data_IF_559802965948
#
_entry.id   IF_559802965948
#
_cell.length_a   1.000
_cell.length_b   1.000
_cell.length_c   1.000
_cell.angle_alpha   90.00
_cell.angle_beta   90.00
_cell.angle_gamma   90.00
#
_symmetry.space_group_name_H-M   'P 1'
#
loop_
_entity.id
_entity.type
_entity.pdbx_description
1 polymer ?
#
# COMPACT_ATOMS: atom_id res chain seq x y z
N UNK A 1 14.47 -28.51 -17.59
CA UNK A 1 14.68 -28.38 -16.53
C UNK A 1 13.43 -27.33 -15.59
N UNK A 2 12.26 -26.66 -15.64
CA UNK A 2 11.67 -25.55 -15.60
C UNK A 2 11.45 -25.43 -14.65
N UNK A 3 12.12 -24.44 -13.41
CA UNK A 3 12.04 -24.37 -12.31
C UNK A 3 10.93 -23.44 -12.05
N UNK A 4 9.60 -23.65 -11.90
CA UNK A 4 8.64 -22.86 -11.66
C UNK A 4 8.56 -21.96 -10.51
N UNK A 5 9.16 -20.83 -10.22
CA UNK A 5 9.40 -20.20 -9.01
C UNK A 5 7.60 -19.58 -8.44
N UNK A 6 7.16 -20.69 -7.98
CA UNK A 6 5.62 -20.08 -7.70
C UNK A 6 5.68 -19.28 -6.23
N UNK A 7 5.53 -18.10 -6.73
CA UNK A 7 5.90 -17.20 -5.77
C UNK A 7 4.47 -17.05 -4.86
N UNK A 8 4.97 -16.97 -3.68
CA UNK A 8 3.93 -17.40 -2.30
C UNK A 8 3.32 -15.94 -2.40
N UNK A 9 2.35 -15.92 -2.43
CA UNK A 9 1.52 -14.27 -2.35
C UNK A 9 1.21 -14.17 -1.32
N UNK A 10 2.44 -13.09 -0.73
CA UNK A 10 2.04 -12.18 0.68
C UNK A 10 0.62 -12.38 1.27
N UNK A 11 0.29 -12.81 2.27
CA UNK A 11 -1.03 -12.89 2.71
C UNK A 11 -1.40 -11.02 3.01
N UNK A 12 -2.31 -10.34 1.94
CA UNK A 12 -2.29 -9.20 2.54
C UNK A 12 -3.67 -8.85 3.64
N UNK A 13 -3.19 -8.26 4.72
CA UNK A 13 -3.85 -8.22 6.50
C UNK A 13 -5.02 -7.19 5.50
N UNK A 14 -6.40 -7.64 5.84
CA UNK A 14 -7.25 -7.15 5.73
C UNK A 14 -8.57 -8.15 4.40
N UNK A 15 -7.80 -9.31 3.91
CA UNK A 15 -8.79 -10.48 3.58
C UNK A 15 -8.77 -11.54 4.78
N UNK A 16 -9.88 -11.92 4.86
CA UNK A 16 -10.29 -13.04 5.61
C UNK A 16 -9.22 -14.17 5.05
N UNK A 17 -8.30 -14.68 5.71
CA UNK A 17 -8.19 -16.05 4.97
C UNK A 17 -9.67 -16.43 4.03
N UNK A 18 -9.05 -17.08 3.22
CA UNK A 18 -10.07 -17.71 2.11
C UNK A 18 -10.22 -19.00 3.12
N UNK A 19 -11.15 -18.74 4.18
CA UNK A 19 -11.47 -20.04 4.92
C UNK A 19 -11.84 -20.90 4.24
N UNK A 20 -11.03 -22.58 4.15
CA UNK A 20 -11.34 -23.89 3.51
C UNK A 20 -12.84 -23.97 4.11
N UNK A 21 -13.85 -23.01 3.86
CA UNK A 21 -15.07 -24.37 3.93
C UNK A 21 -14.66 -25.48 3.15
N UNK A 22 -14.38 -26.30 3.85
CA UNK A 22 -14.42 -27.72 3.04
C UNK A 22 -15.76 -28.34 2.57
N UNK A 23 -15.40 -28.41 1.07
CA UNK A 23 -16.66 -29.16 0.01
C UNK A 23 -17.35 -27.98 -0.69
N UNK A 24 -17.96 -27.05 -0.27
CA UNK A 24 -18.88 -26.36 -1.13
C UNK A 24 -18.30 -25.39 -1.92
N UNK A 25 -17.41 -24.55 -1.85
CA UNK A 25 -16.86 -23.52 -2.89
C UNK A 25 -16.57 -23.95 -4.09
N UNK A 26 -16.11 -25.43 -4.18
CA UNK A 26 -15.80 -26.14 -5.53
C UNK A 26 -17.05 -26.49 -6.53
N UNK A 27 -18.94 -26.74 -5.45
CA UNK A 27 -19.46 -26.92 -6.47
C UNK A 27 -20.20 -25.68 -7.31
N UNK A 28 -20.45 -24.38 -6.35
CA UNK A 28 -20.51 -22.85 -6.60
C UNK A 28 -19.11 -22.83 -7.50
N UNK A 29 -18.16 -22.46 -7.58
CA UNK A 29 -17.18 -22.57 -9.07
C UNK A 29 -17.17 -23.40 -10.00
N UNK A 30 -18.10 -24.72 -9.85
CA UNK A 30 -18.56 -25.53 -10.91
C UNK A 30 -19.54 -24.84 -11.70
N UNK A 31 -20.59 -24.93 -11.18
CA UNK A 31 -21.80 -24.09 -11.83
C UNK A 31 -21.31 -22.70 -11.98
N UNK A 32 -20.85 -21.64 -11.52
CA UNK A 32 -20.61 -20.36 -11.89
C UNK A 32 -20.07 -20.70 -13.21
N UNK A 33 -18.95 -21.17 -13.39
CA UNK A 33 -18.17 -22.00 -14.69
C UNK A 33 -18.92 -22.25 -15.44
N UNK A 34 -20.08 -22.86 -15.07
CA UNK A 34 -21.20 -23.77 -16.48
C UNK A 34 -22.04 -22.58 -17.01
N UNK A 35 -22.17 -21.27 -16.13
CA UNK A 35 -23.13 -20.79 -16.34
C UNK A 35 -22.48 -19.36 -17.33
N UNK A 36 -21.37 -19.14 -16.84
CA UNK A 36 -20.51 -17.85 -17.87
C UNK A 36 -19.99 -18.65 -18.88
N UNK A 37 -19.68 -19.69 -19.08
CA UNK A 37 -19.58 -20.38 -20.58
C UNK A 37 -20.60 -20.33 -21.24
N UNK A 38 -21.89 -21.20 -20.97
CA UNK A 38 -23.40 -20.53 -21.72
C UNK A 38 -23.66 -19.63 -21.59
N UNK A 39 -23.14 -18.22 -21.29
CA UNK A 39 -23.49 -17.02 -22.03
C UNK A 39 -22.20 -16.50 -22.18
N UNK A 40 -21.29 -17.20 -22.95
CA UNK A 40 -19.86 -16.72 -23.35
C UNK A 40 -19.59 -15.09 -22.99
N UNK A 41 -19.51 -15.06 -21.19
CA UNK A 41 -18.99 -13.58 -20.31
C UNK A 41 -17.70 -13.37 -21.18
N UNK A 42 -17.08 -12.40 -21.00
CA UNK A 42 -15.94 -11.73 -21.15
C UNK A 42 -15.39 -10.86 -19.75
N UNK A 43 -14.27 -11.18 -20.01
CA UNK A 43 -13.22 -10.84 -18.67
C UNK A 43 -14.09 -9.97 -17.86
N UNK A 44 -14.34 -8.67 -18.22
CA UNK A 44 -15.01 -7.32 -17.85
C UNK A 44 -16.76 -7.45 -17.44
N UNK A 45 -17.22 -8.36 -18.55
CA UNK A 45 -18.37 -8.66 -18.15
C UNK A 45 -19.20 -9.37 -16.75
N UNK A 46 -17.78 -10.49 -16.84
CA UNK A 46 -18.13 -11.36 -15.31
C UNK A 46 -17.27 -10.04 -14.48
N UNK A 47 -16.84 -9.63 -14.23
CA UNK A 47 -16.86 -8.11 -13.10
C UNK A 47 -17.87 -7.95 -12.84
N UNK A 48 -18.94 -7.17 -14.04
CA UNK A 48 -19.93 -6.43 -13.87
C UNK A 48 -20.92 -7.00 -13.21
N UNK A 49 -20.82 -8.40 -13.79
CA UNK A 49 -22.17 -9.56 -12.66
C UNK A 49 -21.69 -9.33 -11.77
N UNK A 50 -20.55 -9.58 -10.78
CA UNK A 50 -20.32 -10.55 -9.76
C UNK A 50 -20.38 -9.12 -8.82
N UNK A 51 -20.14 -8.21 -9.79
CA UNK A 51 -20.56 -6.60 -8.77
C UNK A 51 -22.02 -6.37 -8.65
N UNK A 52 -22.64 -6.77 -9.55
CA UNK A 52 -24.12 -6.79 -9.47
C UNK A 52 -24.86 -7.60 -8.57
N UNK A 53 -24.37 -8.58 -8.71
CA UNK A 53 -24.80 -10.19 -7.64
C UNK A 53 -24.54 -9.47 -6.73
N UNK A 54 -23.28 -9.13 -5.76
CA UNK A 54 -22.40 -8.69 -4.68
C UNK A 54 -23.93 -7.72 -3.97
N UNK A 55 -24.10 -6.72 -4.83
CA UNK A 55 -25.03 -5.63 -4.51
C UNK A 55 -26.33 -5.90 -4.06
N UNK A 56 -27.04 -6.82 -4.87
CA UNK A 56 -28.36 -7.57 -4.85
C UNK A 56 -28.21 -8.39 -4.02
N UNK A 57 -26.76 -9.01 -3.04
CA UNK A 57 -26.92 -9.23 -1.80
C UNK A 57 -26.93 -9.11 -0.55
N UNK A 58 -26.27 -7.60 -0.67
CA UNK A 58 -25.44 -7.18 0.42
C UNK A 58 -24.64 -6.92 0.50
N UNK A 59 -23.58 -7.52 -0.10
CA UNK A 59 -22.21 -8.00 0.25
C UNK A 59 -21.44 -6.42 0.03
N UNK A 60 -21.00 -6.03 1.13
CA UNK A 60 -19.96 -5.01 0.76
C UNK A 60 -18.76 -5.79 0.94
N UNK A 61 -17.69 -4.70 0.49
CA UNK A 61 -16.23 -5.41 1.30
C UNK A 61 -16.19 -4.48 2.40
N UNK A 62 -15.13 -5.36 3.48
CA UNK A 62 -15.17 -4.80 4.88
C UNK A 62 -14.49 -3.33 4.78
N UNK A 63 -15.03 -2.62 5.77
CA UNK A 63 -13.92 -1.25 5.36
C UNK A 63 -13.08 -1.66 5.94
N UNK A 64 -11.93 -1.48 5.16
CA UNK A 64 -10.37 -1.16 6.00
C UNK A 64 -10.80 0.27 6.41
N UNK A 65 -10.53 0.55 7.73
CA UNK A 65 -10.83 1.72 8.09
C UNK A 65 -9.23 2.24 7.62
N UNK A 66 -8.82 3.21 7.19
CA UNK A 66 -7.45 3.80 6.39
C UNK A 66 -6.46 3.80 7.52
N UNK A 67 -5.09 3.21 7.29
CA UNK A 67 -4.47 2.64 8.27
C UNK A 67 -4.21 4.23 9.08
N UNK A 68 -4.07 4.41 10.00
CA UNK A 68 -3.99 5.46 10.42
C UNK A 68 -1.93 4.81 10.67
N UNK A 69 -1.09 5.56 9.89
CA UNK A 69 0.26 5.53 9.47
C UNK A 69 0.90 5.68 10.99
N UNK A 70 1.47 4.87 11.47
CA UNK A 70 2.34 5.04 12.65
C UNK A 70 3.34 6.33 12.38
N UNK A 71 3.03 7.12 13.51
CA UNK A 71 4.04 8.90 13.46
C UNK A 71 4.50 8.62 14.41
N UNK A 72 5.68 9.24 14.32
CA UNK A 72 6.57 9.51 15.26
C UNK A 72 6.19 10.95 15.78
N UNK A 73 5.76 11.02 17.48
CA UNK A 73 5.89 12.13 17.74
C UNK A 73 7.12 13.24 18.09
N UNK A 74 7.08 14.07 19.05
CA UNK A 74 7.77 15.31 18.55
C UNK A 74 8.98 15.12 18.84
N UNK A 75 9.05 14.29 20.40
CA UNK A 75 10.14 13.69 21.04
C UNK A 75 10.78 12.46 20.61
N UNK A 76 10.21 11.74 19.91
CA UNK A 76 10.66 10.79 19.17
C UNK A 76 11.70 11.19 17.94
N UNK A 77 11.26 12.38 16.46
CA UNK A 77 11.60 13.00 15.99
C UNK A 77 12.72 13.84 16.82
N UNK A 78 13.01 14.06 17.27
CA UNK A 78 14.31 15.21 18.18
C UNK A 78 15.43 14.04 18.61
N UNK A 79 14.59 12.82 18.93
CA UNK A 79 15.48 11.97 19.92
C UNK A 79 16.54 11.13 18.20
N UNK A 80 15.59 10.77 17.17
CA UNK A 80 16.05 10.69 15.68
C UNK A 80 17.26 11.62 15.32
N UNK A 81 17.01 12.48 15.51
CA UNK A 81 17.75 14.07 14.64
C UNK A 81 19.02 13.69 15.67
N UNK A 82 19.39 13.49 16.92
CA UNK A 82 19.82 13.60 17.81
C UNK A 82 20.86 12.65 17.75
N UNK A 83 20.05 11.54 17.70
CA UNK A 83 21.07 10.68 17.24
C UNK A 83 21.60 10.35 15.48
N UNK A 84 21.01 10.96 14.33
CA UNK A 84 21.58 10.72 13.13
C UNK A 84 22.69 12.07 12.97
N UNK A 85 22.93 12.99 14.34
CA UNK A 85 23.98 13.68 14.17
C UNK A 85 25.25 13.16 15.40
N UNK A 86 25.29 12.13 15.72
CA UNK A 86 26.18 11.30 16.71
C UNK A 86 26.51 10.64 15.36
N UNK A 87 26.03 10.11 14.54
CA UNK A 87 26.01 9.19 13.56
C UNK A 87 27.23 9.97 12.49
N UNK A 88 26.93 10.94 12.25
CA UNK A 88 27.75 12.27 11.54
C UNK A 88 26.74 13.36 10.64
N UNK A 89 27.44 14.81 10.48
CA UNK A 89 26.59 15.76 10.67
C UNK A 89 25.84 15.65 9.22
N UNK A 90 26.01 15.13 8.15
CA UNK A 90 25.55 15.22 6.87
C UNK A 90 24.45 14.19 6.89
N UNK A 91 24.50 13.41 8.08
CA UNK A 91 22.97 12.39 8.12
C UNK A 91 22.42 12.86 8.91
N UNK A 92 22.59 13.37 10.13
CA UNK A 92 21.62 14.57 11.07
C UNK A 92 20.93 15.68 10.50
N UNK A 93 21.64 16.50 9.32
CA UNK A 93 21.05 17.41 8.54
C UNK A 93 20.19 16.43 7.50
N UNK A 94 20.15 15.61 7.12
CA UNK A 94 19.22 15.26 6.12
C UNK A 94 18.39 15.04 7.08
N UNK A 95 18.12 14.09 7.93
CA UNK A 95 17.10 13.14 8.70
C UNK A 95 16.43 14.90 9.47
N UNK A 96 17.32 15.93 9.93
CA UNK A 96 16.33 17.12 10.30
C UNK A 96 15.69 17.94 9.50
N UNK A 97 16.67 18.28 8.31
CA UNK A 97 15.91 18.84 6.75
C UNK A 97 14.56 17.59 6.55
N UNK A 98 14.20 16.65 6.71
CA UNK A 98 13.50 15.81 6.28
C UNK A 98 12.27 16.03 7.04
N UNK A 99 12.13 15.83 8.39
CA UNK A 99 11.27 16.01 9.35
C UNK A 99 10.79 17.68 9.63
N UNK A 100 11.54 18.74 9.32
CA UNK A 100 11.02 19.77 9.67
C UNK A 100 10.39 20.62 8.40
N UNK A 101 10.70 20.10 6.98
CA UNK A 101 10.28 20.44 6.29
C UNK A 101 9.01 19.35 5.72
N UNK A 102 8.75 18.48 5.81
CA UNK A 102 7.88 17.39 5.39
C UNK A 102 8.00 16.86 4.42
N UNK A 103 8.94 17.05 3.84
CA UNK A 103 8.94 16.77 1.68
C UNK A 103 9.06 15.61 1.51
N UNK A 104 8.02 15.36 0.40
CA UNK A 104 8.44 13.72 -0.15
C UNK A 104 9.59 13.17 -0.34
N UNK A 105 10.06 11.79 -0.34
CA UNK A 105 11.23 11.24 -0.87
C UNK A 105 11.59 11.99 -1.76
N UNK A 106 10.42 11.49 -3.08
CA UNK A 106 11.44 12.28 -4.33
C UNK A 106 11.54 14.16 -4.48
N UNK A 107 11.18 14.86 -3.39
CA UNK A 107 11.51 16.11 -3.41
C UNK A 107 12.78 16.39 -2.81
N UNK A 108 12.96 15.45 -1.66
CA UNK A 108 14.20 15.89 -0.93
C UNK A 108 15.47 15.10 -1.74
N UNK A 109 15.23 14.36 -1.90
CA UNK A 109 16.65 13.70 -2.55
C UNK A 109 16.98 14.86 -4.35
N UNK A 110 15.86 15.25 -4.26
CA UNK A 110 16.05 16.40 -5.49
C UNK A 110 16.83 17.41 -4.88
N UNK A 111 17.17 18.21 -3.91
CA UNK A 111 16.92 18.88 -3.03
C UNK A 111 18.44 19.47 -3.68
N UNK A 112 19.07 20.75 -3.99
CA UNK A 112 20.14 21.47 -4.55
C UNK A 112 20.67 22.37 -3.72
N UNK A 113 21.18 23.19 -3.52
CA UNK A 113 22.25 24.43 -2.81
C UNK A 113 21.67 25.59 -3.72
N UNK A 114 21.40 25.69 -5.21
CA UNK A 114 20.17 26.72 -5.62
C UNK A 114 18.93 26.36 -5.33
N UNK A 115 18.61 25.75 -4.46
CA UNK A 115 17.29 25.99 -4.17
C UNK A 115 17.19 26.64 -2.17
N UNK A 116 18.47 26.85 -1.87
CA UNK A 116 18.53 27.24 -0.47
C UNK A 116 18.87 28.95 -0.31
N UNK A 117 17.70 29.29 0.07
CA UNK A 117 17.72 30.99 0.09
C UNK A 117 17.86 31.08 1.33
N UNK A 118 18.99 32.08 2.32
CA UNK A 118 19.54 32.19 3.30
C UNK A 118 18.87 34.06 3.45
N UNK A 119 18.08 34.66 4.17
CA UNK A 119 17.82 35.95 4.35
C UNK A 119 19.17 36.75 4.80
N UNK A 120 20.27 36.18 4.61
CA UNK A 120 21.31 36.88 4.74
C UNK A 120 22.63 37.35 3.38
N UNK A 121 22.21 36.38 2.39
CA UNK A 121 22.96 36.48 0.75
C UNK A 121 22.30 37.50 -0.08
N UNK A 122 22.98 38.40 -0.43
CA UNK A 122 22.96 39.55 -1.55
C UNK A 122 22.15 38.61 -2.84
N UNK A 123 21.11 39.35 -3.27
CA UNK A 123 20.27 38.64 -4.66
C UNK A 123 21.27 38.58 -5.81
#
# INVERSE_FOLDING_TARGET
MDTQYRRKSGKRRGQEPIAPSRTDLAEVIRETTRLWRKHHLSYDQTKHVVEQVRRRIGLAAPTNRPRTVERLDRAEVQRLIDHAYRDGSRRGLLIKTLFLTGARVSEFVHIRVEDLHLDGDPP
#
